data_IF_383221905181
#
_entry.id   IF_383221905181
#
_cell.length_a   1.000
_cell.length_b   1.000
_cell.length_c   1.000
_cell.angle_alpha   90.00
_cell.angle_beta   90.00
_cell.angle_gamma   90.00
#
_symmetry.space_group_name_H-M   'P 1'
#
loop_
_entity.id
_entity.type
_entity.pdbx_description
1 polymer ?
#
# COMPACT_ATOMS: atom_id res chain seq x y z
N UNK A 1 15.52 -14.98 -9.25
CA UNK A 1 15.96 -14.54 -10.59
C UNK A 1 14.48 -13.79 -10.77
N UNK A 2 14.57 -12.80 -10.70
CA UNK A 2 13.47 -11.73 -11.11
C UNK A 2 13.45 -12.09 -12.74
N UNK A 3 12.81 -12.38 -12.93
CA UNK A 3 12.35 -12.69 -14.64
C UNK A 3 12.10 -11.20 -15.27
N UNK A 4 13.09 -10.67 -15.62
CA UNK A 4 12.81 -8.82 -16.35
C UNK A 4 11.51 -9.39 -17.69
N UNK A 5 10.93 -8.29 -17.44
CA UNK A 5 9.92 -8.49 -18.51
C UNK A 5 10.76 -8.41 -20.32
N UNK A 6 9.94 -8.87 -21.21
CA UNK A 6 10.37 -9.25 -21.87
C UNK A 6 10.13 -7.88 -23.22
N UNK A 7 11.81 -7.88 -23.37
CA UNK A 7 11.72 -6.62 -24.30
C UNK A 7 10.50 -6.53 -25.56
N UNK A 8 9.93 -7.15 -25.98
CA UNK A 8 9.16 -7.12 -26.59
C UNK A 8 7.68 -6.93 -26.12
N UNK A 9 7.64 -7.46 -24.96
CA UNK A 9 6.44 -6.79 -23.88
C UNK A 9 6.91 -5.68 -23.42
N UNK A 10 8.12 -4.66 -23.20
CA UNK A 10 8.16 -3.69 -23.16
C UNK A 10 8.15 -2.59 -24.25
N UNK A 11 8.36 -2.82 -25.26
CA UNK A 11 8.17 -2.12 -26.52
C UNK A 11 6.81 -1.91 -27.16
N UNK A 12 5.75 -2.92 -26.56
CA UNK A 12 4.64 -2.85 -27.27
C UNK A 12 3.69 -2.10 -26.16
N UNK A 13 3.96 -1.95 -24.90
CA UNK A 13 3.63 -0.81 -24.06
C UNK A 13 4.02 0.18 -23.95
N UNK A 14 5.17 0.66 -24.41
CA UNK A 14 6.08 1.97 -24.56
C UNK A 14 5.10 2.41 -26.10
N UNK A 15 4.69 1.22 -27.34
CA UNK A 15 3.65 1.69 -28.36
C UNK A 15 2.85 2.58 -28.08
N UNK A 16 1.95 1.81 -26.95
CA UNK A 16 0.65 1.62 -26.74
C UNK A 16 0.02 2.94 -25.16
N UNK A 17 1.13 3.39 -24.76
CA UNK A 17 1.18 4.08 -23.46
C UNK A 17 1.86 5.38 -23.38
N UNK A 18 3.01 5.57 -24.64
CA UNK A 18 4.03 6.50 -23.87
C UNK A 18 5.10 6.46 -23.42
N UNK A 19 5.03 7.41 -22.14
CA UNK A 19 5.62 7.62 -21.61
C UNK A 19 4.64 7.04 -20.02
N UNK A 20 5.11 6.20 -19.35
CA UNK A 20 4.35 5.34 -18.67
C UNK A 20 5.50 5.03 -17.05
N UNK A 21 4.60 5.00 -15.99
CA UNK A 21 5.54 3.98 -14.59
C UNK A 21 4.75 2.34 -14.99
N UNK A 22 6.09 1.67 -15.05
CA UNK A 22 5.95 0.03 -14.84
C UNK A 22 5.72 -0.28 -13.39
N UNK A 23 5.43 -0.87 -13.23
CA UNK A 23 5.69 -1.52 -11.72
C UNK A 23 5.79 -3.14 -11.76
N UNK A 24 6.58 -4.00 -11.56
CA UNK A 24 6.65 -5.32 -11.18
C UNK A 24 6.06 -5.66 -10.28
N UNK A 25 4.55 -6.30 -10.04
CA UNK A 25 3.82 -6.83 -8.91
C UNK A 25 4.61 -8.44 -8.53
N UNK A 26 5.20 -9.09 -9.23
CA UNK A 26 5.84 -9.93 -8.30
C UNK A 26 6.94 -9.30 -7.49
N UNK A 27 7.96 -8.69 -8.28
CA UNK A 27 8.98 -8.09 -7.08
C UNK A 27 8.87 -7.34 -6.62
N UNK A 28 7.09 -6.47 -5.88
CA UNK A 28 6.94 -6.00 -5.01
C UNK A 28 6.23 -7.18 -4.23
N UNK A 29 6.00 -7.93 -4.14
CA UNK A 29 4.72 -9.09 -3.77
C UNK A 29 6.47 -9.93 -2.77
N UNK A 30 7.41 -10.21 -3.33
CA UNK A 30 8.24 -10.25 -2.75
C UNK A 30 9.35 -9.92 -2.31
N UNK A 31 9.53 -8.93 -2.36
CA UNK A 31 10.11 -7.16 -1.65
C UNK A 31 9.35 -7.75 0.27
N UNK A 32 7.84 -7.32 0.05
CA UNK A 32 7.01 -7.40 1.00
C UNK A 32 7.00 -8.92 1.94
N UNK A 33 6.97 -9.92 1.28
CA UNK A 33 7.42 -10.99 1.60
C UNK A 33 8.80 -11.40 2.35
N UNK A 34 9.39 -11.16 1.97
CA UNK A 34 11.13 -11.12 2.48
C UNK A 34 11.37 -10.05 3.75
N UNK A 35 10.49 -8.77 3.66
CA UNK A 35 10.82 -7.75 4.85
C UNK A 35 10.33 -8.55 6.06
N UNK A 36 9.04 -9.40 5.98
CA UNK A 36 8.27 -10.03 6.91
C UNK A 36 8.84 -11.18 7.63
N UNK A 37 9.48 -12.04 6.96
CA UNK A 37 10.14 -13.31 7.09
C UNK A 37 11.72 -12.74 7.85
N UNK A 38 12.24 -11.33 7.66
CA UNK A 38 13.71 -11.20 7.69
C UNK A 38 13.37 -10.69 9.22
N UNK A 39 12.04 -10.15 9.13
CA UNK A 39 11.91 -9.26 10.60
C UNK A 39 10.84 -10.13 11.02
N UNK A 40 11.02 -11.37 12.14
CA UNK A 40 10.23 -11.66 13.12
C UNK A 40 9.53 -10.68 13.96
N UNK A 41 8.42 -10.61 14.36
CA UNK A 41 7.71 -10.31 15.72
C UNK A 41 7.55 -8.64 15.13
N UNK A 42 8.42 -8.35 14.28
CA UNK A 42 7.90 -6.57 13.27
C UNK A 42 6.43 -6.44 12.82
N UNK A 43 5.64 -5.56 13.37
CA UNK A 43 4.79 -5.03 12.50
C UNK A 43 4.77 -4.14 11.11
N UNK A 44 4.77 -4.18 10.14
CA UNK A 44 5.25 -3.60 9.09
C UNK A 44 3.63 -2.78 8.58
N UNK A 45 4.33 -1.31 8.41
CA UNK A 45 3.28 -0.64 8.16
C UNK A 45 3.46 0.06 6.40
N UNK A 46 2.57 -0.11 5.32
CA UNK A 46 2.45 0.20 4.53
C UNK A 46 2.27 2.12 4.33
N UNK A 47 3.19 2.86 3.60
CA UNK A 47 2.96 4.22 3.90
C UNK A 47 1.93 4.67 2.63
N UNK A 48 0.81 4.91 2.50
CA UNK A 48 -0.43 4.62 1.35
C UNK A 48 -0.08 5.86 0.23
N UNK A 49 0.18 6.65 0.58
CA UNK A 49 0.64 8.30 0.38
C UNK A 49 1.83 8.15 -0.91
N UNK A 50 2.78 6.94 -0.82
CA UNK A 50 4.05 6.88 -1.77
C UNK A 50 3.45 5.81 -2.86
N UNK A 51 2.63 5.27 -2.61
CA UNK A 51 1.72 4.61 -4.16
C UNK A 51 0.34 3.76 -3.88
N UNK A 52 -0.62 4.77 -4.25
CA UNK A 52 -2.12 4.42 -3.84
C UNK A 52 -2.49 3.08 -5.16
N UNK A 53 -1.71 2.87 -6.05
CA UNK A 53 -2.14 2.00 -7.08
C UNK A 53 -3.19 1.08 -6.50
N UNK A 54 -4.09 0.45 -6.92
CA UNK A 54 -4.85 -0.49 -6.38
C UNK A 54 -4.19 -2.01 -6.44
N UNK A 55 -3.59 -2.28 -7.54
CA UNK A 55 -2.73 -3.32 -7.60
C UNK A 55 -1.38 -3.21 -6.22
N UNK A 56 -1.02 -2.42 -6.49
CA UNK A 56 0.23 -2.31 -5.50
C UNK A 56 -0.27 -2.32 -4.57
N UNK A 57 -0.91 -1.59 -3.59
CA UNK A 57 -1.32 -1.98 -2.45
C UNK A 57 -2.60 -3.36 -2.11
N UNK A 58 -2.88 -3.93 -2.78
CA UNK A 58 -3.51 -5.49 -2.58
C UNK A 58 -2.45 -6.26 -2.59
N UNK A 59 -1.21 -6.25 -3.46
CA UNK A 59 -0.02 -7.08 -3.42
C UNK A 59 0.50 -7.09 -2.28
N UNK A 60 0.95 -5.64 -1.24
CA UNK A 60 1.64 -4.92 -0.13
C UNK A 60 0.46 -5.55 1.29
N UNK A 61 -0.93 -5.67 1.06
CA UNK A 61 -1.61 -5.50 2.16
C UNK A 61 -1.83 -7.30 2.02
N UNK A 62 -2.05 -8.13 0.61
CA UNK A 62 -2.21 -9.20 1.02
C UNK A 62 -0.98 -10.36 1.41
N UNK A 63 0.15 -9.58 1.95
CA UNK A 63 1.29 -10.21 2.33
C UNK A 63 1.91 -9.58 3.98
N UNK A 64 0.68 -9.22 4.50
CA UNK A 64 0.34 -9.17 6.11
C UNK A 64 1.19 -7.51 6.28
N UNK A 65 1.31 -6.72 5.49
CA UNK A 65 1.24 -5.04 5.96
C UNK A 65 -0.17 -4.47 6.38
N UNK A 66 0.10 -3.75 7.19
CA UNK A 66 -0.94 -2.66 8.13
C UNK A 66 -0.83 -1.72 7.06
N UNK A 67 -1.31 -0.65 7.34
CA UNK A 67 -1.72 0.69 7.06
C UNK A 67 -1.40 1.91 7.21
N UNK A 68 -0.21 2.73 6.95
CA UNK A 68 -0.09 3.90 7.34
C UNK A 68 -0.61 4.95 6.84
N UNK A 69 -1.79 5.28 6.76
CA UNK A 69 -2.65 6.59 6.19
C UNK A 69 -2.41 7.77 6.94
N UNK A 70 -2.52 8.78 5.57
CA UNK A 70 -2.00 10.09 5.79
C UNK A 70 -3.94 11.11 5.82
N UNK A 71 -4.40 10.78 5.38
CA UNK A 71 -5.97 11.08 5.26
C UNK A 71 -7.13 10.28 5.34
N UNK A 72 -8.45 10.59 5.75
CA UNK A 72 -9.71 9.30 5.53
C UNK A 72 -9.33 9.12 4.40
N UNK A 73 -9.26 9.90 2.66
CA UNK A 73 -9.24 8.68 1.59
C UNK A 73 -8.41 7.13 1.61
N UNK A 74 -7.15 7.32 2.20
CA UNK A 74 -6.22 6.45 2.41
C UNK A 74 -6.96 5.85 3.81
N UNK A 75 -7.25 5.90 4.52
CA UNK A 75 -7.96 4.95 5.84
C UNK A 75 -8.96 4.37 4.79
N UNK A 76 -9.78 4.81 4.03
CA UNK A 76 -10.91 4.19 3.29
C UNK A 76 -10.36 3.36 2.13
N UNK A 77 -9.27 3.46 1.55
CA UNK A 77 -8.44 2.33 0.60
C UNK A 77 -7.89 1.43 1.92
N UNK A 78 -7.92 1.70 2.97
CA UNK A 78 -6.78 0.24 3.50
C UNK A 78 -8.56 -0.38 3.49
N UNK A 79 -9.39 0.01 4.18
CA UNK A 79 -10.70 -0.97 4.49
C UNK A 79 -11.00 -1.36 2.98
N UNK A 80 -11.04 -0.61 2.43
CA UNK A 80 -11.25 -1.31 0.99
C UNK A 80 -10.54 -2.86 0.48
N UNK A 81 -9.66 -2.49 0.91
CA UNK A 81 -8.54 -3.41 0.70
C UNK A 81 -8.68 -4.67 1.75
N UNK A 82 -9.37 -5.19 2.74
CA UNK A 82 -9.91 -5.29 3.95
C UNK A 82 -9.14 -5.65 4.77
N UNK A 83 -8.09 -4.59 4.93
CA UNK A 83 -7.66 -4.45 6.46
C UNK A 83 -8.58 -3.96 7.56
N UNK A 84 -7.97 -4.82 8.78
CA UNK A 84 -8.96 -4.05 9.86
C UNK A 84 -8.88 -2.97 10.71
N UNK A 85 -8.97 -2.74 11.64
CA UNK A 85 -9.12 -1.24 12.40
C UNK A 85 -7.54 -1.25 12.92
N UNK A 86 -7.37 -2.40 13.70
CA UNK A 86 -6.08 -3.16 14.52
C UNK A 86 -4.70 -3.01 13.36
N UNK A 87 -4.93 -2.70 12.01
CA UNK A 87 -4.05 -2.74 10.96
C UNK A 87 -3.87 -1.42 10.46
N UNK A 88 -4.54 -0.67 10.72
CA UNK A 88 -4.75 0.92 9.89
C UNK A 88 -4.26 1.67 10.98
N UNK A 89 -3.35 2.62 10.51
CA UNK A 89 -3.08 3.86 11.60
C UNK A 89 -2.95 5.13 10.87
N UNK A 90 -3.86 6.40 11.41
CA UNK A 90 -4.14 7.31 11.23
C UNK A 90 -3.03 8.05 11.26
N UNK A 91 -1.82 8.55 11.17
CA UNK A 91 -0.84 9.65 11.48
C UNK A 91 -0.81 10.86 10.90
N UNK A 92 -1.66 11.45 10.58
CA UNK A 92 -1.88 13.08 10.22
C UNK A 92 -1.58 13.85 11.51
N UNK A 93 -0.90 14.75 11.12
CA UNK A 93 -0.89 16.08 12.37
C UNK A 93 -2.24 16.98 11.85
N UNK A 94 -2.96 17.07 10.54
CA UNK A 94 -3.60 18.28 10.58
C UNK A 94 -5.57 17.10 10.78
N UNK A 95 -5.43 16.60 11.78
CA UNK A 95 -6.77 16.24 11.58
C UNK A 95 -7.96 16.76 12.39
N UNK A 96 -8.72 17.33 11.67
CA UNK A 96 -10.17 18.05 11.65
C UNK A 96 -11.01 17.33 12.71
N UNK A 97 -12.29 17.84 13.39
CA UNK A 97 -12.83 16.90 14.45
C UNK A 97 -14.13 16.18 13.48
N UNK A 98 -13.81 15.93 12.40
CA UNK A 98 -14.37 15.10 11.18
C UNK A 98 -13.90 14.25 10.71
N UNK A 99 -12.70 14.46 10.89
CA UNK A 99 -11.65 13.33 9.73
C UNK A 99 -11.68 12.60 11.59
N UNK A 100 -11.72 13.26 12.68
CA UNK A 100 -11.87 12.08 14.20
C UNK A 100 -12.50 11.04 13.98
N UNK A 101 -13.69 11.93 13.50
CA UNK A 101 -15.14 10.97 13.76
C UNK A 101 -15.51 10.19 13.23
N UNK A 102 -15.28 10.46 12.16
CA UNK A 102 -15.27 9.99 10.43
C UNK A 102 -14.40 8.45 11.08
N UNK A 103 -13.14 8.59 11.42
CA UNK A 103 -12.36 7.10 11.59
C UNK A 103 -11.91 6.28 12.68
N UNK A 104 -12.70 6.73 13.71
CA UNK A 104 -12.02 6.63 14.86
C UNK A 104 -12.66 5.14 15.10
N UNK A 105 -13.41 4.84 14.41
CA UNK A 105 -14.06 3.07 14.66
C UNK A 105 -13.25 2.51 13.09
N UNK A 106 -12.51 3.34 12.51
CA UNK A 106 -12.21 2.08 11.46
C UNK A 106 -10.22 2.38 11.38
N UNK A 107 -9.53 2.98 11.86
CA UNK A 107 -8.35 3.04 12.21
C UNK A 107 -8.00 3.74 14.14
N UNK A 108 -6.56 3.36 13.97
CA UNK A 108 -6.40 3.52 15.09
C UNK A 108 -5.37 4.91 14.78
N UNK A 109 -5.47 5.89 15.56
CA UNK A 109 -5.16 7.42 15.42
C UNK A 109 -3.79 7.72 16.11
N UNK A 110 -3.34 8.00 15.71
CA UNK A 110 -1.84 8.72 15.81
C UNK A 110 -1.97 10.05 15.93
N UNK A 111 -1.75 10.80 17.13
CA UNK A 111 -1.53 12.47 17.39
C UNK A 111 -0.38 12.58 16.91
#
# INVERSE_FOLDING_TARGET
MVELMDEARLRALAQRYGSFYLYDGEVICQHAAQLINDFEGVQFLYSVKANHNPDVVRCVFSNGFGADAASLGEVQTALTHGLGREDIYYSAPGKTDRDIRESIRSATLIA
#
